data_IF_047591831695
#
_entry.id   IF_047591831695
#
_cell.length_a   1.000
_cell.length_b   1.000
_cell.length_c   1.000
_cell.angle_alpha   90.00
_cell.angle_beta   90.00
_cell.angle_gamma   90.00
#
_symmetry.space_group_name_H-M   'P 1'
#
loop_
_entity.id
_entity.type
_entity.pdbx_description
1 polymer ?
#
# COMPACT_ATOMS: atom_id res chain seq x y z
N UNK A 1 -8.50 0.34 -16.88
CA UNK A 1 -7.64 -0.26 -17.21
C UNK A 1 -8.33 -1.46 -16.98
N UNK A 2 -8.73 -2.48 -18.10
CA UNK A 2 -8.80 -3.29 -18.17
C UNK A 2 -8.00 -5.09 -17.77
N UNK A 3 -7.91 -5.70 -16.60
CA UNK A 3 -7.16 -7.17 -16.83
C UNK A 3 -7.65 -7.97 -17.08
N UNK A 4 -7.35 -8.90 -18.64
CA UNK A 4 -7.75 -9.84 -19.05
C UNK A 4 -7.77 -11.34 -17.93
N UNK A 5 -8.84 -11.76 -18.16
CA UNK A 5 -8.99 -12.93 -16.91
C UNK A 5 -7.68 -14.33 -16.86
N UNK A 6 -7.14 -14.30 -18.76
CA UNK A 6 -6.07 -15.45 -18.93
C UNK A 6 -4.68 -14.78 -18.64
N UNK A 7 -4.50 -13.58 -18.51
CA UNK A 7 -3.38 -12.72 -17.61
C UNK A 7 -3.53 -13.31 -15.98
N UNK A 8 -4.58 -12.93 -15.39
CA UNK A 8 -4.38 -13.17 -13.83
C UNK A 8 -4.65 -14.87 -13.84
N UNK A 9 -4.83 -15.58 -14.31
CA UNK A 9 -4.52 -17.09 -14.77
C UNK A 9 -2.99 -17.60 -14.60
N UNK A 10 -2.70 -16.83 -15.80
CA UNK A 10 -0.66 -16.89 -16.21
C UNK A 10 -0.07 -16.46 -14.49
N UNK A 11 -0.50 -15.23 -14.35
CA UNK A 11 0.10 -14.52 -12.70
C UNK A 11 0.30 -16.02 -11.58
N UNK A 12 -0.77 -16.29 -11.22
CA UNK A 12 -1.33 -17.19 -10.50
C UNK A 12 -0.24 -18.59 -10.40
N UNK A 13 -0.56 -19.28 -12.00
CA UNK A 13 0.84 -20.05 -12.55
C UNK A 13 2.46 -19.50 -11.97
N UNK A 14 2.33 -18.93 -12.34
CA UNK A 14 4.02 -18.29 -12.11
C UNK A 14 3.75 -17.73 -10.83
N UNK A 15 3.72 -17.70 -9.76
CA UNK A 15 3.51 -17.56 -8.73
C UNK A 15 3.62 -19.21 -8.25
N UNK A 16 2.97 -20.07 -8.05
CA UNK A 16 3.11 -21.04 -7.89
C UNK A 16 4.09 -22.32 -8.42
N UNK A 17 4.39 -22.19 -9.74
CA UNK A 17 5.21 -22.75 -10.19
C UNK A 17 6.57 -22.55 -10.59
N UNK A 18 6.82 -21.10 -10.54
CA UNK A 18 8.62 -20.48 -10.54
C UNK A 18 8.83 -20.27 -9.16
N UNK A 19 7.93 -20.24 -7.95
CA UNK A 19 8.12 -19.92 -7.02
C UNK A 19 8.80 -18.79 -6.03
N UNK A 20 8.00 -17.79 -7.28
CA UNK A 20 8.00 -15.98 -6.78
C UNK A 20 7.21 -15.67 -5.58
N UNK A 21 8.60 -15.20 -4.86
CA UNK A 21 7.40 -14.21 -3.60
C UNK A 21 7.23 -13.20 -3.47
N UNK A 22 6.92 -12.45 -3.02
CA UNK A 22 6.41 -10.45 -2.83
C UNK A 22 7.56 -10.47 -1.39
N UNK A 23 8.73 -10.01 -1.73
CA UNK A 23 9.42 -9.43 -0.50
C UNK A 23 8.92 -7.89 0.04
N UNK A 24 8.04 -7.17 -1.03
CA UNK A 24 7.49 -6.04 -0.06
C UNK A 24 6.56 -5.32 -0.62
N UNK A 25 5.60 -5.23 0.04
CA UNK A 25 4.36 -4.40 -0.57
C UNK A 25 4.48 -2.70 0.24
N UNK A 26 4.28 -1.74 -0.50
CA UNK A 26 4.42 -0.22 -0.12
C UNK A 26 3.41 0.50 -0.38
N UNK A 27 3.08 0.96 0.69
CA UNK A 27 2.23 2.17 0.30
C UNK A 27 2.79 3.59 0.28
N UNK A 28 2.37 4.29 -1.10
CA UNK A 28 2.68 5.72 -0.93
C UNK A 28 1.70 6.29 -0.37
N UNK A 29 2.07 7.60 0.35
CA UNK A 29 0.78 8.40 0.98
C UNK A 29 1.33 10.02 0.83
N UNK A 30 0.78 10.71 0.19
CA UNK A 30 0.96 12.20 -0.43
C UNK A 30 0.72 13.11 0.87
N UNK A 31 1.75 13.71 1.43
CA UNK A 31 1.63 14.31 2.58
C UNK A 31 1.69 16.12 2.37
N UNK A 32 1.45 16.17 0.67
CA UNK A 32 1.59 17.52 0.88
C UNK A 32 0.11 18.44 1.10
N UNK A 33 -1.03 17.71 1.37
CA UNK A 33 -1.91 18.30 2.40
C UNK A 33 -2.12 18.30 3.74
N UNK A 34 -0.82 17.70 4.06
CA UNK A 34 -0.37 18.08 6.03
C UNK A 34 -0.02 19.28 5.86
N UNK A 35 0.63 19.85 4.86
CA UNK A 35 0.96 21.47 5.32
C UNK A 35 0.28 22.22 6.48
N UNK A 36 0.81 22.96 6.87
CA UNK A 36 -0.31 23.72 7.86
C UNK A 36 0.91 25.08 8.23
N UNK A 37 0.64 26.10 9.28
CA UNK A 37 2.08 26.93 9.85
C UNK A 37 2.83 26.51 11.43
N UNK A 38 1.87 25.80 12.12
CA UNK A 38 2.25 25.44 13.51
C UNK A 38 2.73 23.75 13.06
N UNK A 39 4.03 23.36 13.41
CA UNK A 39 4.75 22.53 13.37
C UNK A 39 4.24 21.00 13.74
N UNK A 40 3.45 21.56 15.36
CA UNK A 40 3.22 20.44 16.14
C UNK A 40 1.37 19.85 15.21
N UNK A 41 0.99 20.64 14.77
CA UNK A 41 -0.06 20.27 13.36
C UNK A 41 0.38 19.90 12.54
N UNK A 42 0.98 20.39 11.66
CA UNK A 42 1.36 19.09 11.10
C UNK A 42 2.53 18.04 11.21
N UNK A 43 2.99 17.76 11.96
CA UNK A 43 3.80 16.40 12.86
C UNK A 43 1.84 15.77 13.47
N UNK A 44 0.96 16.19 13.50
CA UNK A 44 -0.03 15.49 14.42
C UNK A 44 -0.87 15.22 12.61
N UNK A 45 -0.95 15.82 11.72
CA UNK A 45 -1.94 15.43 9.99
C UNK A 45 -1.39 14.35 9.58
N UNK A 46 -0.29 14.10 9.86
CA UNK A 46 1.42 13.42 9.10
C UNK A 46 1.06 12.37 10.07
N UNK A 47 1.09 12.02 11.24
CA UNK A 47 0.11 10.86 12.21
C UNK A 47 -0.76 10.44 11.69
N UNK A 48 -1.83 10.95 11.99
CA UNK A 48 -3.34 10.88 11.28
C UNK A 48 -3.85 10.19 10.60
N UNK A 49 -3.12 10.76 8.91
CA UNK A 49 -3.00 10.11 7.92
C UNK A 49 -2.24 8.93 7.60
N UNK A 50 -0.89 8.91 8.50
CA UNK A 50 -0.38 7.90 7.67
C UNK A 50 -1.20 6.28 8.94
N UNK A 51 -1.66 7.18 10.21
CA UNK A 51 -2.50 5.64 10.89
C UNK A 51 -3.45 5.45 10.55
N UNK A 52 -4.16 6.27 9.59
CA UNK A 52 -5.92 6.13 9.04
C UNK A 52 -5.82 5.30 7.72
N UNK A 53 -4.48 5.38 6.46
CA UNK A 53 -4.73 5.13 5.58
C UNK A 53 -3.90 3.81 5.43
N UNK A 54 -2.94 3.76 6.33
CA UNK A 54 -2.20 2.36 6.35
C UNK A 54 -2.58 1.57 7.43
N UNK A 55 -3.65 1.73 8.45
CA UNK A 55 -3.76 1.13 9.95
C UNK A 55 -4.25 -0.16 9.13
N UNK A 56 -4.49 -0.68 8.03
CA UNK A 56 -4.91 -2.02 7.93
C UNK A 56 -3.64 -2.84 6.91
N UNK A 57 -3.14 -2.18 6.76
CA UNK A 57 -1.80 -2.32 4.99
C UNK A 57 -1.29 -3.71 6.11
N UNK A 58 -0.84 -3.87 6.71
CA UNK A 58 -0.35 -5.48 7.28
C UNK A 58 -1.26 -6.35 7.60
N UNK A 59 -2.50 -6.45 7.91
CA UNK A 59 -3.54 -7.06 7.87
C UNK A 59 -4.08 -7.53 6.29
N UNK A 60 -3.80 -6.49 5.31
CA UNK A 60 -4.42 -7.02 4.41
C UNK A 60 -3.76 -7.63 3.04
N UNK A 61 -2.04 -7.24 3.56
CA UNK A 61 -1.37 -8.19 2.67
C UNK A 61 -0.34 -9.05 3.03
N UNK A 62 -1.08 -9.74 4.32
CA UNK A 62 0.26 -10.42 4.84
C UNK A 62 -1.65 -11.49 5.44
N UNK A 63 -2.67 -11.64 5.83
CA UNK A 63 -3.68 -12.45 5.55
C UNK A 63 -4.12 -12.78 4.36
#
# INVERSE_FOLDING_TARGET
>A
MFIPADEITQTIRMILKEHLDIRTVTMGINLLDCASDDLGTKCRKIYDKITEKAGSLVKTACE
#
